data_IF_111012011462
#
_entry.id   IF_111012011462
#
_cell.length_a   1.000
_cell.length_b   1.000
_cell.length_c   1.000
_cell.angle_alpha   90.00
_cell.angle_beta   90.00
_cell.angle_gamma   90.00
#
_symmetry.space_group_name_H-M   'P 1'
#
loop_
_entity.id
_entity.type
_entity.pdbx_description
1 polymer ?
#
# COMPACT_ATOMS: atom_id res chain seq x y z
N UNK A 1 13.30 -23.98 -24.53
CA UNK A 1 12.37 -22.78 -23.73
C UNK A 1 12.01 -23.90 -23.00
N UNK A 2 12.49 -24.04 -21.67
CA UNK A 2 11.88 -24.37 -20.51
C UNK A 2 10.74 -24.63 -19.78
N UNK A 3 9.67 -24.69 -20.02
CA UNK A 3 8.22 -24.80 -19.43
C UNK A 3 8.88 -25.09 -18.23
N UNK A 4 8.66 -24.22 -17.46
CA UNK A 4 8.41 -24.01 -15.74
C UNK A 4 6.61 -24.40 -15.28
N UNK A 5 6.84 -25.33 -14.89
CA UNK A 5 4.97 -25.71 -15.04
C UNK A 5 5.25 -25.80 -13.20
N UNK A 6 4.56 -24.73 -12.68
CA UNK A 6 4.12 -23.93 -11.58
C UNK A 6 2.85 -24.39 -11.54
N UNK A 7 2.42 -25.31 -10.77
CA UNK A 7 1.18 -25.52 -10.03
C UNK A 7 0.46 -24.53 -8.90
N UNK A 8 0.00 -23.51 -9.92
CA UNK A 8 -0.80 -22.33 -8.81
C UNK A 8 -1.77 -22.74 -8.30
N UNK A 9 -2.21 -23.09 -7.04
CA UNK A 9 -3.14 -22.63 -6.47
C UNK A 9 -4.41 -21.64 -6.43
N UNK A 10 -5.22 -21.57 -6.89
CA UNK A 10 -5.78 -19.57 -7.27
C UNK A 10 -6.16 -19.33 -5.63
N UNK A 11 -5.78 -19.55 -4.65
CA UNK A 11 -6.08 -19.06 -3.40
C UNK A 11 -4.49 -18.37 -2.95
N UNK A 12 -3.65 -18.92 -3.64
CA UNK A 12 -2.16 -18.49 -3.32
C UNK A 12 -1.56 -17.32 -4.52
N UNK A 13 -2.60 -17.52 -5.77
CA UNK A 13 -2.58 -16.31 -6.56
C UNK A 13 -2.98 -15.26 -6.29
N UNK A 14 -4.01 -15.46 -5.78
CA UNK A 14 -4.65 -14.10 -5.18
C UNK A 14 -4.22 -13.54 -4.24
N UNK A 15 -3.50 -14.03 -3.15
CA UNK A 15 -2.96 -13.53 -2.02
C UNK A 15 -1.81 -12.80 -2.59
N UNK A 16 -1.07 -13.52 -3.36
CA UNK A 16 0.16 -13.07 -4.76
C UNK A 16 -0.08 -11.29 -4.90
N UNK A 17 -1.19 -11.94 -5.89
CA UNK A 17 -1.86 -10.84 -6.83
C UNK A 17 -2.15 -9.39 -5.60
N UNK A 18 -2.82 -9.78 -4.78
CA UNK A 18 -3.26 -8.81 -3.37
C UNK A 18 -2.24 -7.97 -3.02
N UNK A 19 -0.57 -8.65 -2.32
CA UNK A 19 0.09 -8.30 -1.89
C UNK A 19 1.06 -7.70 -2.37
N UNK A 20 1.23 -7.70 -3.92
CA UNK A 20 1.70 -6.96 -5.31
C UNK A 20 0.94 -5.55 -5.32
N UNK A 21 -0.44 -5.54 -5.32
CA UNK A 21 -1.18 -4.53 -5.40
C UNK A 21 -0.77 -3.46 -4.24
N UNK A 22 -0.98 -3.76 -2.51
CA UNK A 22 -0.47 -3.53 -1.41
C UNK A 22 1.04 -3.01 -1.85
N UNK A 23 1.44 -3.53 -2.18
CA UNK A 23 3.14 -2.91 -2.23
C UNK A 23 3.24 -1.72 -3.20
N UNK A 24 2.21 -1.91 -4.68
CA UNK A 24 2.45 -1.09 -5.16
C UNK A 24 1.72 0.24 -4.56
N UNK A 25 0.43 0.01 -4.12
CA UNK A 25 0.13 1.08 -3.32
C UNK A 25 0.77 1.92 -2.59
N UNK A 26 1.53 1.28 -1.76
CA UNK A 26 2.40 1.84 -0.74
C UNK A 26 3.58 2.31 -1.39
N UNK A 27 4.26 2.47 -2.60
CA UNK A 27 5.17 2.95 -3.55
C UNK A 27 4.43 3.81 -3.93
N UNK A 28 3.11 4.47 -4.41
CA UNK A 28 2.46 5.38 -4.87
C UNK A 28 2.56 6.52 -3.52
N UNK A 29 2.30 5.76 -2.62
CA UNK A 29 1.83 6.73 -1.12
C UNK A 29 2.88 7.62 -1.01
N UNK A 30 4.28 6.87 -0.89
CA UNK A 30 5.56 6.97 -0.62
C UNK A 30 6.02 8.40 -1.55
N UNK A 31 5.37 7.98 -2.60
CA UNK A 31 5.77 9.63 -4.24
C UNK A 31 4.46 10.13 -3.76
N UNK A 32 3.74 10.27 -3.58
CA UNK A 32 2.70 11.24 -2.96
C UNK A 32 3.29 12.11 -1.82
N UNK A 33 3.47 11.77 -1.17
CA UNK A 33 4.29 11.98 -0.09
C UNK A 33 5.22 13.48 -0.19
N UNK A 34 6.73 12.30 -0.62
CA UNK A 34 7.21 13.44 -0.92
C UNK A 34 6.80 14.55 -2.21
N UNK A 35 6.20 14.83 -3.20
CA UNK A 35 5.64 15.63 -3.50
C UNK A 35 5.05 16.40 -2.94
N UNK A 36 4.18 16.13 -1.85
CA UNK A 36 3.59 16.74 -1.14
C UNK A 36 4.54 17.89 -0.63
N UNK A 37 5.35 17.16 0.20
CA UNK A 37 6.65 17.96 1.16
C UNK A 37 7.34 18.80 0.36
N UNK A 38 7.21 18.59 -1.45
CA UNK A 38 7.96 19.45 -1.75
C UNK A 38 7.18 20.67 -2.55
N UNK A 39 5.98 20.65 -2.79
CA UNK A 39 4.63 21.90 -2.75
C UNK A 39 4.63 22.40 -1.71
N UNK A 40 5.22 22.14 -0.26
CA UNK A 40 4.71 22.85 0.89
C UNK A 40 6.12 23.79 0.80
N UNK A 41 7.04 23.15 0.61
CA UNK A 41 8.70 23.66 0.05
C UNK A 41 8.47 25.23 -0.51
N UNK A 42 8.06 24.19 -1.72
CA UNK A 42 7.39 25.70 -2.71
C UNK A 42 6.70 26.81 -2.22
N UNK A 43 6.07 26.46 -1.33
CA UNK A 43 5.06 27.85 -0.51
C UNK A 43 3.89 28.11 -1.59
N UNK A 44 3.29 26.75 -2.47
CA UNK A 44 2.21 27.13 -3.02
C UNK A 44 1.41 26.91 -2.73
N UNK A 45 1.35 26.31 -1.51
CA UNK A 45 -0.14 25.70 -0.86
C UNK A 45 -0.58 27.18 0.84
N UNK A 46 -1.50 26.93 0.88
CA UNK A 46 -2.06 27.73 2.18
C UNK A 46 -1.89 26.74 3.47
N UNK A 47 -1.78 27.10 5.15
CA UNK A 47 -1.91 26.48 5.85
C UNK A 47 -2.39 25.71 5.93
N UNK A 48 -3.97 26.02 5.82
CA UNK A 48 -5.06 25.35 5.50
C UNK A 48 -4.96 23.86 4.59
N UNK A 49 -4.18 24.69 3.44
CA UNK A 49 -4.08 23.28 2.62
C UNK A 49 -3.13 22.06 2.51
N UNK A 50 -1.65 22.80 3.90
CA UNK A 50 -1.05 21.76 3.72
C UNK A 50 -1.28 21.07 5.30
N UNK A 51 -2.59 21.67 6.06
CA UNK A 51 -2.96 20.75 7.67
C UNK A 51 -4.12 19.79 6.59
N UNK A 52 -4.51 19.96 5.61
CA UNK A 52 -5.78 19.11 5.14
C UNK A 52 -4.81 17.75 4.36
N UNK A 53 -3.97 18.37 4.21
CA UNK A 53 -2.69 17.35 3.09
C UNK A 53 -2.57 16.38 3.87
N UNK A 54 -1.75 17.07 4.98
CA UNK A 54 -1.11 16.26 5.93
C UNK A 54 -2.29 14.81 6.59
N UNK A 55 -3.39 15.63 7.55
CA UNK A 55 -4.32 14.84 7.36
C UNK A 55 -4.90 13.58 6.43
N UNK A 56 -5.00 13.78 5.15
CA UNK A 56 -5.14 13.08 4.41
C UNK A 56 -4.41 11.79 3.89
N UNK A 57 -3.09 12.38 3.83
CA UNK A 57 -1.93 11.19 3.39
C UNK A 57 -1.54 10.63 5.29
N UNK A 58 -2.21 10.88 6.00
CA UNK A 58 -2.31 9.98 7.18
C UNK A 58 -3.18 8.80 7.25
N UNK A 59 -4.53 9.48 7.04
CA UNK A 59 -5.48 8.34 6.82
C UNK A 59 -5.30 7.38 5.74
N UNK A 60 -4.49 8.10 4.52
CA UNK A 60 -4.52 6.98 3.78
C UNK A 60 -2.68 5.95 3.79
N UNK A 61 -2.20 6.34 5.13
CA UNK A 61 -1.41 5.63 5.66
C UNK A 61 -1.72 4.70 6.57
N UNK A 62 -2.87 5.08 7.31
CA UNK A 62 -3.35 3.95 8.13
C UNK A 62 -4.53 2.97 7.72
N UNK A 63 -4.95 3.67 6.68
CA UNK A 63 -5.84 2.19 5.80
C UNK A 63 -5.24 1.36 5.28
N UNK A 64 -3.83 1.68 4.53
CA UNK A 64 -2.57 0.46 4.07
C UNK A 64 -2.86 -0.12 5.31
N UNK A 65 -2.39 0.49 6.18
CA UNK A 65 -1.50 -0.19 7.23
C UNK A 65 -2.70 -0.99 8.40
N UNK A 66 -3.74 -0.87 8.42
CA UNK A 66 -5.05 -1.58 8.37
C UNK A 66 -5.01 -2.84 7.20
N UNK A 67 -4.81 -2.40 6.10
CA UNK A 67 -5.46 -3.73 5.06
C UNK A 67 -4.14 -4.64 5.21
N UNK A 68 -2.32 -3.90 5.22
CA UNK A 68 -1.37 -5.14 5.87
C UNK A 68 -1.94 -5.95 6.70
N UNK A 69 -2.05 -5.45 7.99
CA UNK A 69 -2.72 -6.27 8.75
C UNK A 69 -3.37 -7.62 8.80
N UNK A 70 -4.59 -6.95 8.03
CA UNK A 70 -5.50 -7.70 7.62
C UNK A 70 -5.36 -8.81 6.71
N UNK A 71 -4.72 -8.66 5.79
CA UNK A 71 -3.65 -10.21 4.86
C UNK A 71 -2.75 -10.53 5.90
N UNK A 72 -1.81 -9.89 6.22
CA UNK A 72 -0.80 -10.99 7.39
C UNK A 72 -2.21 -11.89 7.91
N UNK A 73 -3.19 -11.19 8.86
CA UNK A 73 -3.77 -12.45 9.53
C UNK A 73 -4.11 -13.70 9.12
N UNK A 74 -4.91 -12.97 7.72
CA UNK A 74 -5.23 -13.83 6.70
C UNK A 74 -4.22 -15.17 6.36
N UNK A 75 -3.04 -14.48 6.47
CA UNK A 75 -1.98 -15.29 5.65
C UNK A 75 -1.59 -16.23 7.07
N UNK A 76 -1.47 -15.73 8.41
CA UNK A 76 -1.22 -16.55 9.55
C UNK A 76 -2.33 -17.77 9.63
N UNK A 77 -3.42 -17.25 9.56
CA UNK A 77 -5.28 -18.50 9.98
C UNK A 77 -5.30 -19.45 9.13
N UNK A 78 -4.34 -19.38 7.82
CA UNK A 78 -4.10 -20.54 7.11
C UNK A 78 -3.48 -21.29 7.43
N UNK A 79 -2.40 -20.87 7.47
CA UNK A 79 -0.71 -21.25 8.35
C UNK A 79 -1.28 -22.52 9.76
N UNK A 80 -2.15 -22.18 10.27
CA UNK A 80 -2.43 -23.19 11.41
C UNK A 80 -3.27 -23.78 11.41
N UNK A 81 -3.46 -24.80 10.35
CA UNK A 81 -4.72 -25.65 10.41
C UNK A 81 -3.76 -26.85 10.32
#
# INVERSE_FOLDING_TARGET
>A
VTAVRVDLDPDDVGRGFTALVLALAEAVRELLERQAVRRIETGDLTPEQVERLGSTLLAVRRQLAELREHLEMESNGKDTT
#
